data_IF_990000473752
#
_entry.id   IF_990000473752
#
_cell.length_a   1.000
_cell.length_b   1.000
_cell.length_c   1.000
_cell.angle_alpha   90.00
_cell.angle_beta   90.00
_cell.angle_gamma   90.00
#
_symmetry.space_group_name_H-M   'P 1'
#
loop_
_entity.id
_entity.type
_entity.pdbx_description
1 polymer ?
#
# COMPACT_ATOMS: atom_id res chain seq x y z
N UNK A 1 65.23 27.97 -21.38
CA UNK A 1 65.44 27.19 -20.18
C UNK A 1 64.66 28.14 -19.16
N UNK A 2 63.87 26.81 -18.38
CA UNK A 2 62.66 27.64 -17.44
C UNK A 2 61.83 27.92 -17.65
N UNK A 3 60.63 27.41 -18.44
CA UNK A 3 58.79 27.70 -17.82
C UNK A 3 58.83 27.14 -16.76
N UNK A 4 58.50 28.23 -15.46
CA UNK A 4 57.65 27.69 -14.37
C UNK A 4 56.67 27.31 -14.28
N UNK A 5 56.34 25.98 -14.38
CA UNK A 5 54.93 25.33 -14.68
C UNK A 5 54.41 25.43 -13.10
N UNK A 6 53.86 26.66 -12.76
CA UNK A 6 53.32 26.92 -11.35
C UNK A 6 51.97 25.93 -11.69
N UNK A 7 52.01 24.59 -10.78
CA UNK A 7 50.94 23.74 -10.80
C UNK A 7 49.51 24.38 -9.74
N UNK A 8 49.02 25.31 -10.01
CA UNK A 8 47.63 25.27 -9.16
C UNK A 8 47.20 24.05 -8.89
N UNK A 9 47.05 24.09 -7.63
CA UNK A 9 46.56 23.30 -6.80
C UNK A 9 45.06 23.55 -6.50
N UNK A 10 44.22 23.05 -7.39
CA UNK A 10 42.91 22.92 -7.62
C UNK A 10 42.52 22.26 -6.16
N UNK A 11 41.80 22.82 -5.18
CA UNK A 11 41.21 22.82 -4.18
C UNK A 11 39.55 22.72 -4.54
N UNK A 12 39.63 21.11 -4.38
CA UNK A 12 38.24 20.74 -4.52
C UNK A 12 37.64 20.99 -3.12
N UNK A 13 36.92 21.92 -3.14
CA UNK A 13 36.48 22.48 -1.89
C UNK A 13 35.11 22.32 -2.35
N UNK A 14 34.02 21.18 -2.83
CA UNK A 14 32.84 20.63 -2.68
C UNK A 14 32.21 20.87 -1.64
N UNK A 15 31.15 21.23 -0.90
CA UNK A 15 30.24 21.39 0.27
C UNK A 15 30.01 20.20 0.76
N UNK A 16 31.04 19.57 1.70
CA UNK A 16 30.70 18.46 2.33
C UNK A 16 29.56 18.15 2.75
N UNK A 17 28.24 19.18 2.39
CA UNK A 17 27.05 18.37 2.96
C UNK A 17 26.65 17.19 2.66
N UNK A 18 26.65 17.00 1.11
CA UNK A 18 25.93 16.46 0.60
C UNK A 18 26.86 14.81 -0.08
N UNK A 19 27.56 14.86 0.39
CA UNK A 19 28.93 13.59 0.49
C UNK A 19 27.73 12.22 0.75
N UNK A 20 28.26 10.68 0.66
CA UNK A 20 27.74 9.50 1.62
C UNK A 20 28.76 9.65 2.77
N UNK A 21 28.51 9.20 3.73
CA UNK A 21 28.56 9.21 4.66
C UNK A 21 29.90 8.77 4.87
N UNK A 22 30.52 7.65 3.85
CA UNK A 22 31.40 6.86 4.09
C UNK A 22 32.60 7.60 3.44
N UNK A 23 32.04 8.57 2.27
CA UNK A 23 33.31 9.49 1.62
C UNK A 23 33.22 10.57 2.51
N UNK A 24 32.45 11.21 3.42
CA UNK A 24 33.19 12.20 4.15
C UNK A 24 33.73 11.71 5.73
N UNK A 25 33.65 10.41 5.72
CA UNK A 25 34.74 9.45 6.72
C UNK A 25 36.28 9.07 5.88
N UNK A 26 36.47 8.74 4.76
CA UNK A 26 37.57 8.25 3.97
C UNK A 26 38.06 9.79 3.88
N UNK A 27 37.39 11.27 4.12
CA UNK A 27 38.27 12.11 3.89
C UNK A 27 38.52 12.68 5.08
N UNK A 28 38.19 12.21 6.05
CA UNK A 28 38.65 12.62 7.36
C UNK A 28 39.67 11.71 7.66
N UNK A 29 39.79 10.23 7.21
CA UNK A 29 40.91 9.47 7.32
C UNK A 29 41.95 9.91 6.12
N UNK A 30 41.60 10.48 5.49
CA UNK A 30 42.54 11.51 4.28
C UNK A 30 43.45 12.43 5.05
N UNK A 31 42.98 13.10 5.64
CA UNK A 31 43.00 14.12 5.95
C UNK A 31 44.34 14.30 7.85
N UNK A 32 44.34 13.03 8.52
CA UNK A 32 44.68 13.14 9.59
C UNK A 32 46.23 12.65 9.15
N UNK A 33 47.78 12.72 9.82
CA UNK A 33 48.76 11.88 9.72
C UNK A 33 48.80 10.56 9.95
N UNK A 34 49.97 9.91 9.71
CA UNK A 34 49.81 8.19 9.62
C UNK A 34 50.16 7.83 11.15
N UNK A 35 50.33 8.50 12.07
CA UNK A 35 50.99 8.00 13.39
C UNK A 35 49.71 9.04 14.70
N UNK A 36 48.46 9.82 13.78
CA UNK A 36 47.67 10.00 14.93
C UNK A 36 47.01 8.57 15.30
N UNK A 37 46.92 8.67 16.81
CA UNK A 37 45.60 7.47 17.27
C UNK A 37 44.37 7.76 16.75
N UNK A 38 43.86 9.12 16.59
CA UNK A 38 42.78 9.19 15.98
C UNK A 38 42.04 8.72 14.36
N UNK A 39 43.19 8.44 13.81
CA UNK A 39 43.31 7.62 12.32
C UNK A 39 42.89 6.72 12.64
N UNK A 40 43.32 5.61 13.78
CA UNK A 40 43.62 4.36 14.00
C UNK A 40 42.05 3.73 14.23
N UNK A 41 40.98 4.38 15.62
CA UNK A 41 40.18 4.64 15.46
C UNK A 41 39.08 4.51 14.39
N UNK A 42 39.43 5.85 13.62
CA UNK A 42 38.32 6.09 12.37
C UNK A 42 38.66 4.57 11.40
N UNK A 43 40.01 4.12 11.10
CA UNK A 43 39.82 2.90 10.57
C UNK A 43 39.29 1.57 10.70
N UNK A 44 39.19 1.46 12.53
CA UNK A 44 38.54 0.84 12.90
C UNK A 44 36.82 0.55 12.96
N UNK A 45 36.38 1.89 12.78
CA UNK A 45 35.30 2.46 12.70
C UNK A 45 34.32 2.01 11.54
N UNK A 46 35.50 2.89 10.01
CA UNK A 46 34.97 2.26 8.55
C UNK A 46 34.29 1.49 8.20
N UNK A 47 34.74 -0.10 8.99
CA UNK A 47 33.73 -1.13 8.64
C UNK A 47 32.68 -1.46 8.70
N UNK A 48 32.31 -0.60 10.52
CA UNK A 48 30.77 -0.60 10.64
C UNK A 48 29.97 0.30 9.89
N UNK A 49 30.64 1.73 9.75
CA UNK A 49 29.73 2.35 9.13
C UNK A 49 29.48 2.28 7.69
N UNK A 50 30.18 1.17 6.89
CA UNK A 50 29.91 0.27 5.50
C UNK A 50 28.96 -0.34 6.10
N UNK A 51 28.97 -1.61 6.64
CA UNK A 51 27.68 -2.33 7.18
C UNK A 51 26.69 -1.51 7.13
N UNK A 52 26.81 -0.81 8.10
CA UNK A 52 25.02 -0.10 8.21
C UNK A 52 25.01 0.89 6.86
N UNK A 53 25.49 1.16 6.09
CA UNK A 53 24.97 2.42 4.98
C UNK A 53 24.77 0.97 4.36
N UNK A 54 25.12 -0.22 3.99
CA UNK A 54 24.75 -1.27 2.94
C UNK A 54 23.60 -1.65 3.55
N UNK A 55 23.14 -1.69 4.59
CA UNK A 55 21.84 -1.99 5.51
C UNK A 55 20.91 -1.29 5.36
N UNK A 56 21.18 0.45 5.25
CA UNK A 56 19.99 0.71 5.23
C UNK A 56 20.16 0.89 3.71
N UNK A 57 20.68 0.82 2.67
CA UNK A 57 20.54 0.90 1.13
C UNK A 57 19.72 -0.36 0.99
N UNK A 58 19.80 -1.61 1.76
CA UNK A 58 19.49 -2.70 1.55
C UNK A 58 17.40 -2.78 2.09
N UNK A 59 17.28 -2.12 3.21
CA UNK A 59 16.18 -1.78 3.77
C UNK A 59 15.49 -0.80 2.96
N UNK A 60 16.29 0.16 2.72
CA UNK A 60 14.81 1.25 1.20
C UNK A 60 14.46 0.33 0.11
N UNK A 61 16.00 -0.81 -0.69
CA UNK A 61 15.43 -1.47 -1.48
C UNK A 61 13.90 -2.17 -1.22
N UNK A 62 13.72 -2.99 -0.33
CA UNK A 62 12.79 -3.60 0.23
C UNK A 62 11.49 -2.52 0.56
N UNK A 63 11.89 -1.72 0.77
CA UNK A 63 10.63 -0.51 0.79
C UNK A 63 10.21 -0.58 -0.15
N UNK A 64 10.80 -0.06 -1.25
CA UNK A 64 10.32 0.63 -2.66
C UNK A 64 9.88 -0.92 -3.55
N UNK A 65 10.44 -2.28 -3.08
CA UNK A 65 9.68 -3.19 -3.70
C UNK A 65 8.18 -3.79 -3.23
N UNK A 66 8.01 -3.50 -1.82
CA UNK A 66 6.70 -3.70 -1.57
C UNK A 66 5.65 -2.91 -1.80
N UNK A 67 6.40 -1.39 -2.10
CA UNK A 67 5.28 -0.05 -2.69
C UNK A 67 5.20 -0.33 -3.96
N UNK A 68 5.83 -0.84 -4.34
CA UNK A 68 5.86 -1.63 -5.97
C UNK A 68 4.61 -2.59 -6.23
N UNK A 69 4.69 -3.59 -5.23
CA UNK A 69 3.75 -5.04 -5.02
C UNK A 69 2.37 -4.48 -4.90
N UNK A 70 2.50 -3.35 -3.36
CA UNK A 70 1.02 -2.38 -3.35
C UNK A 70 0.28 -1.41 -4.71
N UNK A 71 1.22 -1.12 -5.12
CA UNK A 71 1.05 -0.68 -6.55
C UNK A 71 0.57 -1.39 -7.36
N UNK A 72 0.79 -2.52 -7.29
CA UNK A 72 0.45 -3.30 -8.62
C UNK A 72 -0.84 -4.29 -8.14
N UNK A 73 -0.98 -4.09 -6.42
CA UNK A 73 -2.32 -4.90 -6.31
C UNK A 73 -3.28 -4.11 -6.20
N UNK A 74 -2.75 -2.51 -6.21
CA UNK A 74 -3.75 -1.26 -6.42
C UNK A 74 -4.66 -0.89 -8.10
N UNK A 75 -3.47 -2.01 -8.88
CA UNK A 75 -3.81 -1.52 -10.16
C UNK A 75 -5.58 -1.29 -10.60
N UNK A 76 -5.68 -0.75 -11.83
CA UNK A 76 -7.04 -0.44 -12.15
C UNK A 76 -8.53 -1.10 -12.82
N UNK A 77 -7.76 -2.74 -12.78
CA UNK A 77 -8.48 -3.72 -12.72
C UNK A 77 -9.52 -4.55 -11.79
N UNK A 78 -9.42 -3.33 -10.95
CA UNK A 78 -10.31 -4.29 -9.37
C UNK A 78 -11.93 -4.65 -9.94
N UNK A 79 -12.08 -5.29 -9.73
CA UNK A 79 -13.62 -5.91 -9.53
C UNK A 79 -14.38 -5.18 -8.82
N UNK A 80 -15.44 -5.05 -9.01
CA UNK A 80 -16.81 -4.74 -7.87
C UNK A 80 -17.47 -5.57 -7.50
N UNK A 81 -17.52 -5.88 -5.70
CA UNK A 81 -18.32 -6.78 -5.57
C UNK A 81 -20.00 -5.85 -4.96
N UNK A 82 -20.52 -6.71 -4.00
CA UNK A 82 -22.11 -5.98 -3.17
C UNK A 82 -21.49 -6.87 -1.50
N UNK A 83 -21.30 -5.88 -0.94
CA UNK A 83 -20.68 -6.67 0.55
C UNK A 83 -22.20 -7.00 0.84
N UNK A 84 -21.95 -7.97 1.77
CA UNK A 84 -23.39 -8.95 2.45
C UNK A 84 -23.27 -8.74 4.20
N UNK A 85 -22.38 -8.65 4.73
CA UNK A 85 -21.47 -8.59 6.09
C UNK A 85 -20.58 -8.96 6.52
N UNK A 86 -19.93 -8.64 7.78
CA UNK A 86 -18.89 -8.99 8.56
C UNK A 86 -18.96 -10.83 8.77
N UNK A 87 -17.93 -11.70 8.52
CA UNK A 87 -17.92 -12.93 9.22
C UNK A 87 -17.58 -12.89 10.33
N UNK A 88 -16.01 -12.03 10.32
CA UNK A 88 -15.31 -11.99 11.59
C UNK A 88 -14.90 -10.26 11.65
N UNK A 89 -13.62 -10.54 12.30
CA UNK A 89 -12.75 -9.49 12.34
C UNK A 89 -11.71 -8.94 11.46
N UNK A 90 -11.41 -10.09 10.35
CA UNK A 90 -10.79 -9.40 9.11
C UNK A 90 -11.21 -9.99 7.18
N UNK A 91 -12.46 -11.07 7.86
CA UNK A 91 -13.42 -11.73 7.11
C UNK A 91 -14.56 -11.03 6.85
N UNK A 92 -15.46 -11.12 5.29
CA UNK A 92 -16.17 -10.64 4.74
C UNK A 92 -17.01 -10.96 3.84
N UNK A 93 -18.36 -11.47 3.59
CA UNK A 93 -19.61 -11.98 3.09
C UNK A 93 -19.68 -11.25 1.87
N UNK A 94 -19.39 -11.27 0.29
CA UNK A 94 -19.29 -10.13 -0.93
C UNK A 94 -19.60 -11.36 -2.01
N UNK A 95 -20.51 -10.83 -2.75
CA UNK A 95 -21.00 -10.78 -4.25
C UNK A 95 -20.38 -10.41 -5.12
N UNK A 96 -19.53 -11.17 -6.15
CA UNK A 96 -19.06 -10.67 -7.00
C UNK A 96 -19.32 -11.45 -8.27
N UNK A 97 -19.87 -10.51 -9.64
CA UNK A 97 -20.25 -11.18 -10.67
C UNK A 97 -21.51 -12.77 -10.66
N UNK A 98 -22.55 -12.18 -9.03
CA UNK A 98 -23.53 -13.42 -8.87
C UNK A 98 -23.34 -14.58 -8.37
N UNK A 99 -21.66 -14.95 -7.88
CA UNK A 99 -21.67 -15.76 -7.02
C UNK A 99 -21.04 -14.98 -5.21
N UNK A 100 -21.28 -16.14 -4.55
CA UNK A 100 -21.07 -16.09 -2.99
C UNK A 100 -19.54 -16.13 -2.90
N UNK A 101 -18.67 -14.89 -1.96
CA UNK A 101 -17.33 -15.66 -1.75
C UNK A 101 -17.12 -14.82 -0.08
N UNK A 102 -16.68 -15.83 0.76
CA UNK A 102 -16.22 -15.50 1.88
C UNK A 102 -14.50 -14.72 1.63
N UNK A 103 -13.91 -13.56 1.82
CA UNK A 103 -12.80 -12.91 1.39
C UNK A 103 -12.33 -12.33 2.24
N UNK A 104 -10.86 -11.57 2.76
CA UNK A 104 -10.37 -10.84 3.75
C UNK A 104 -10.57 -9.63 3.35
N UNK A 105 -10.46 -8.84 4.40
CA UNK A 105 -10.28 -6.91 4.07
C UNK A 105 -9.28 -6.63 4.53
N UNK A 106 -9.19 -5.96 3.99
CA UNK A 106 -7.32 -5.11 3.69
C UNK A 106 -7.47 -5.00 4.97
N UNK A 107 -6.16 -4.37 5.79
CA UNK A 107 -5.99 -3.77 6.93
C UNK A 107 -6.65 -2.42 7.12
N UNK A 108 -6.02 -2.06 6.08
CA UNK A 108 -6.51 -0.80 6.16
C UNK A 108 -7.91 0.14 6.09
N UNK A 109 -8.91 -0.88 5.51
CA UNK A 109 -10.09 -0.65 5.63
C UNK A 109 -10.61 -0.97 6.99
N UNK A 110 -11.71 -0.15 7.38
CA UNK A 110 -12.50 -0.24 8.62
C UNK A 110 -13.59 -0.60 8.39
N UNK A 111 -13.61 -2.42 8.68
CA UNK A 111 -15.06 -3.22 8.25
C UNK A 111 -16.27 -2.64 9.02
N UNK A 112 -16.20 -1.92 10.46
CA UNK A 112 -17.34 -1.14 11.05
C UNK A 112 -17.85 -0.16 9.98
N UNK A 113 -16.96 0.28 9.27
CA UNK A 113 -17.74 1.37 8.48
C UNK A 113 -18.81 1.15 6.90
N UNK A 114 -18.08 -0.30 6.75
CA UNK A 114 -18.97 -1.23 5.38
C UNK A 114 -20.32 -1.62 5.69
N UNK A 115 -21.16 -0.87 5.31
CA UNK A 115 -22.57 -1.24 5.54
C UNK A 115 -23.13 -2.18 4.55
N UNK A 116 -23.74 -3.02 4.52
CA UNK A 116 -24.57 -4.00 3.82
C UNK A 116 -25.53 -3.48 3.08
N UNK A 117 -25.13 -3.86 1.64
CA UNK A 117 -25.73 -3.19 0.39
C UNK A 117 -24.32 -2.29 -0.43
N UNK A 118 -23.78 -2.32 0.55
CA UNK A 118 -22.55 -1.32 -0.63
C UNK A 118 -21.80 -1.99 -0.97
N UNK A 119 -21.15 -1.32 -2.00
CA UNK A 119 -20.52 -1.93 -3.41
C UNK A 119 -18.92 -1.80 -2.68
N UNK A 120 -18.05 -2.61 -2.82
CA UNK A 120 -16.67 -2.70 -2.43
C UNK A 120 -15.70 -3.10 -3.79
N UNK A 121 -14.48 -2.55 -3.32
CA UNK A 121 -13.28 -2.51 -4.58
C UNK A 121 -12.77 -3.94 -4.10
N UNK A 122 -12.52 -4.54 -5.16
CA UNK A 122 -12.29 -6.16 -4.78
C UNK A 122 -11.19 -6.21 -5.52
N UNK A 123 -9.69 -6.94 -5.27
CA UNK A 123 -8.65 -7.26 -6.09
C UNK A 123 -8.73 -8.82 -6.90
N UNK A 124 -7.49 -8.71 -7.68
CA UNK A 124 -7.79 -10.23 -8.09
C UNK A 124 -7.59 -11.73 -6.71
N UNK A 125 -7.47 -11.31 -5.65
CA UNK A 125 -7.45 -12.25 -4.86
C UNK A 125 -8.75 -11.90 -4.21
N UNK A 126 -9.84 -11.22 -4.69
CA UNK A 126 -11.05 -11.31 -3.68
C UNK A 126 -10.57 -10.62 -2.75
N UNK A 127 -10.11 -10.00 -2.30
CA UNK A 127 -9.70 -9.54 -1.03
C UNK A 127 -10.25 -7.60 -1.18
N UNK A 128 -11.34 -7.27 -0.34
CA UNK A 128 -11.48 -6.28 -0.19
C UNK A 128 -10.62 -5.15 0.06
N UNK A 129 -10.01 -3.93 -0.79
CA UNK A 129 -9.19 -3.21 -0.82
C UNK A 129 -9.77 -1.51 -0.69
N UNK A 130 -11.22 -1.59 -1.09
CA UNK A 130 -12.14 -0.45 -0.78
C UNK A 130 -13.47 -0.41 -0.74
N UNK A 131 -14.04 0.80 -0.26
CA UNK A 131 -15.49 0.96 -0.01
C UNK A 131 -15.93 1.77 -1.76
N UNK A 132 -16.75 1.83 -2.01
CA UNK A 132 -17.57 2.68 -3.08
C UNK A 132 -19.12 3.27 -2.66
N UNK A 133 -19.51 2.81 -1.57
CA UNK A 133 -20.82 2.80 -0.85
C UNK A 133 -21.78 2.62 -1.86
N UNK A 134 -23.41 2.59 -1.57
CA UNK A 134 -24.61 2.76 -2.23
C UNK A 134 -24.80 2.69 -4.05
N UNK A 135 -24.90 2.43 -3.99
CA UNK A 135 -24.90 2.32 -6.15
C UNK A 135 -26.67 3.36 -5.83
N UNK A 136 -26.67 3.94 -6.62
CA UNK A 136 -28.14 5.04 -7.09
C UNK A 136 -28.85 4.78 -8.37
N UNK A 137 -28.08 3.92 -8.95
CA UNK A 137 -28.16 3.59 -10.12
C UNK A 137 -29.07 2.07 -10.79
N UNK A 138 -29.93 1.90 -11.39
CA UNK A 138 -30.18 0.55 -11.67
C UNK A 138 -31.77 0.46 -11.69
N UNK A 139 -31.89 -1.06 -12.02
CA UNK A 139 -33.42 -1.75 -12.18
C UNK A 139 -34.20 -1.33 -10.57
N UNK A 140 -35.34 -0.77 -11.30
CA UNK A 140 -36.55 -0.57 -9.98
C UNK A 140 -37.05 -1.67 -10.29
N UNK A 141 -38.06 -1.27 -9.38
CA UNK A 141 -39.33 -2.66 -9.05
C UNK A 141 -39.60 -2.41 -7.92
N UNK A 142 -41.10 -3.34 -8.17
CA UNK A 142 -42.15 -2.80 -7.00
C UNK A 142 -41.84 -4.49 -6.07
N UNK A 143 -42.11 -3.64 -4.37
CA UNK A 143 -42.23 -4.76 -3.50
C UNK A 143 -43.36 -4.92 -3.23
N UNK A 144 -43.19 -6.66 -3.61
CA UNK A 144 -44.66 -6.97 -3.30
C UNK A 144 -45.17 -7.26 -1.87
N UNK A 145 -43.96 -7.54 -1.23
CA UNK A 145 -44.20 -7.89 0.30
C UNK A 145 -42.94 -7.98 0.98
N UNK A 146 -42.94 -7.03 2.44
CA UNK A 146 -41.79 -7.47 3.13
C UNK A 146 -41.79 -8.58 4.07
N UNK A 147 -41.15 -9.20 3.74
CA UNK A 147 -40.83 -10.15 5.00
C UNK A 147 -39.88 -9.75 5.60
N UNK A 148 -39.94 -9.72 7.24
CA UNK A 148 -39.91 -10.31 8.37
C UNK A 148 -38.90 -8.67 8.06
N UNK A 149 -37.98 -8.45 8.82
CA UNK A 149 -36.88 -7.03 9.00
C UNK A 149 -36.40 -6.85 7.91
N UNK A 150 -35.59 -7.74 6.92
CA UNK A 150 -34.45 -7.64 6.16
C UNK A 150 -34.46 -8.12 4.81
N UNK A 151 -36.18 -8.81 4.44
CA UNK A 151 -36.05 -9.12 3.01
C UNK A 151 -37.77 -8.88 2.27
N UNK A 152 -36.73 -8.52 1.53
CA UNK A 152 -37.97 -7.60 0.22
C UNK A 152 -38.83 -8.88 -0.95
N UNK A 153 -39.99 -9.48 -0.97
CA UNK A 153 -40.41 -10.10 -2.09
C UNK A 153 -40.41 -8.86 -3.03
N UNK A 154 -40.04 -9.43 -4.60
CA UNK A 154 -40.34 -8.05 -5.78
C UNK A 154 -40.71 -9.18 -6.62
N UNK A 155 -41.46 -8.50 -7.57
CA UNK A 155 -42.44 -9.24 -8.78
C UNK A 155 -43.34 -8.74 -9.26
N UNK A 156 -43.94 -8.85 -10.80
CA UNK A 156 -44.95 -8.49 -11.21
C UNK A 156 -45.88 -8.82 -10.72
N UNK A 157 -47.36 -8.06 -10.99
CA UNK A 157 -48.25 -8.31 -9.86
C UNK A 157 -49.00 -9.73 -10.64
N UNK A 158 -48.61 -9.94 -11.87
CA UNK A 158 -49.50 -11.15 -12.48
C UNK A 158 -48.03 -12.02 -12.96
N UNK A 159 -47.14 -11.90 -12.66
CA UNK A 159 -46.02 -13.07 -12.67
C UNK A 159 -45.65 -14.16 -11.81
N UNK A 160 -45.45 -15.58 -12.01
CA UNK A 160 -45.10 -16.64 -11.94
C UNK A 160 -43.72 -16.29 -11.47
N UNK A 161 -43.07 -15.56 -11.42
CA UNK A 161 -41.46 -15.26 -10.98
C UNK A 161 -41.73 -14.38 -10.16
N UNK A 162 -41.30 -14.14 -9.02
CA UNK A 162 -41.42 -13.68 -7.64
C UNK A 162 -40.09 -13.83 -6.97
N UNK A 163 -38.86 -12.81 -6.59
CA UNK A 163 -37.73 -12.72 -6.67
C UNK A 163 -37.63 -12.20 -4.93
N UNK A 164 -36.47 -12.95 -3.72
CA UNK A 164 -37.03 -12.48 -2.71
C UNK A 164 -35.12 -11.68 -2.82
N UNK A 165 -35.23 -10.70 -2.23
CA UNK A 165 -33.79 -9.88 -1.97
C UNK A 165 -33.76 -9.57 -0.77
N UNK A 166 -32.34 -9.33 -0.24
CA UNK A 166 -32.29 -8.57 1.03
C UNK A 166 -32.29 -7.49 1.26
N UNK A 167 -32.83 -6.52 2.09
CA UNK A 167 -32.60 -4.99 2.59
C UNK A 167 -30.98 -5.11 2.50
N UNK A 168 -30.76 -3.61 2.33
CA UNK A 168 -29.37 -2.54 2.07
C UNK A 168 -29.53 -2.05 4.00
N UNK A 169 -28.30 -1.96 4.48
CA UNK A 169 -28.58 -1.21 6.15
C UNK A 169 -29.07 -0.04 6.24
N UNK A 170 -29.40 0.54 5.20
CA UNK A 170 -29.73 1.98 5.36
C UNK A 170 -31.34 1.70 5.15
N UNK A 171 -32.50 0.90 4.70
CA UNK A 171 -33.61 1.16 4.47
C UNK A 171 -34.61 -0.09 5.26
#
# INVERSE_FOLDING_TARGET
MSEERSREFESFDEPASNLPLLDKLDRMIASLPPGDPVRRDLLDLRPHVSDQSQMIGEARQMIEKLEEVIKKVTSPANRIGTFLGATSKDTAHIVVGGADYYCNVDPRISLAKLKKGTRVLVNEAFVIVGDLGFETAGPVTKITEVIGKDRLRVGSEHGTQSLVLQRSADL
#
